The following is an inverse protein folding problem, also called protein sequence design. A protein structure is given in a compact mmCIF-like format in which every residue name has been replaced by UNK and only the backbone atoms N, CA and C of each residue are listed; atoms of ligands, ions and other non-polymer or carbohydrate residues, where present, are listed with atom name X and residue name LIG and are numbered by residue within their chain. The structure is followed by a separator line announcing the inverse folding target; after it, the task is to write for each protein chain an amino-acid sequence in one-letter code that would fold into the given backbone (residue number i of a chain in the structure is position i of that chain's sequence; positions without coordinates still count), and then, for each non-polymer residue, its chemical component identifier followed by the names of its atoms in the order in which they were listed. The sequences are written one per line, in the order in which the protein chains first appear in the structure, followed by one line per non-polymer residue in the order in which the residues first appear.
data_IF_784455975889
#
_entry.id   IF_784455975889
#
_cell.length_a   1.000
_cell.length_b   1.000
_cell.length_c   1.000
_cell.angle_alpha   90.00
_cell.angle_beta   90.00
_cell.angle_gamma   90.00
#
_symmetry.space_group_name_H-M   'P 1'
#
loop_
_entity.id
_entity.type
_entity.pdbx_description
1 polymer ?
#
# COMPACT_ATOMS: atom_id res chain seq x y z
N UNK A 1 19.24 16.85 13.50
CA UNK A 1 19.26 17.61 12.20
C UNK A 1 18.00 17.54 11.27
N UNK A 2 17.98 18.26 10.89
CA UNK A 2 16.25 18.48 10.33
C UNK A 2 16.59 17.56 8.78
N UNK A 3 15.81 16.74 8.79
CA UNK A 3 15.92 15.35 7.75
C UNK A 3 15.44 16.10 6.10
N UNK A 4 15.64 17.38 6.14
CA UNK A 4 15.75 17.53 4.22
C UNK A 4 16.44 17.21 3.68
N UNK A 5 16.55 16.22 2.73
CA UNK A 5 17.52 15.62 1.84
C UNK A 5 18.26 16.75 0.91
N UNK A 6 19.44 16.83 0.91
CA UNK A 6 20.21 17.95 -0.01
C UNK A 6 20.03 17.36 -1.59
N UNK A 7 19.74 18.07 -2.15
CA UNK A 7 19.70 17.88 -3.41
C UNK A 7 20.46 19.05 -4.31
N UNK A 8 21.59 18.57 -5.22
CA UNK A 8 22.35 19.16 -6.37
C UNK A 8 21.33 19.49 -7.57
N UNK A 9 21.95 20.62 -8.23
CA UNK A 9 20.87 21.00 -9.53
C UNK A 9 21.06 20.11 -10.31
N UNK A 10 19.76 19.50 -10.80
CA UNK A 10 19.31 18.42 -11.81
C UNK A 10 19.17 17.00 -11.09
N UNK A 11 18.89 17.19 -9.62
CA UNK A 11 18.40 16.10 -8.85
C UNK A 11 16.91 16.26 -8.35
N UNK A 12 16.32 15.06 -8.28
CA UNK A 12 15.29 15.16 -7.57
C UNK A 12 15.18 13.99 -6.63
N UNK A 13 14.54 14.12 -5.66
CA UNK A 13 14.09 13.23 -4.48
C UNK A 13 13.09 12.30 -5.27
N UNK A 14 13.79 11.03 -4.62
CA UNK A 14 13.02 9.71 -4.82
C UNK A 14 12.76 8.79 -3.75
N UNK A 15 11.75 8.65 -3.30
CA UNK A 15 11.49 7.68 -2.12
C UNK A 15 11.49 6.09 -2.35
N UNK A 16 12.26 5.41 -1.56
CA UNK A 16 12.26 3.20 -1.97
C UNK A 16 11.57 3.31 -0.45
N UNK A 17 11.74 2.16 -0.23
CA UNK A 17 11.46 1.43 0.81
C UNK A 17 12.17 0.21 0.73
N UNK A 18 13.35 -0.15 2.27
CA UNK A 18 14.01 -1.01 2.64
C UNK A 18 13.29 -1.84 3.82
N UNK A 19 13.19 -3.48 3.96
CA UNK A 19 13.25 -4.12 5.06
C UNK A 19 14.32 -4.40 5.55
N UNK A 20 14.02 -4.68 7.30
CA UNK A 20 15.59 -4.65 8.30
C UNK A 20 14.50 -5.28 9.18
N UNK A 21 15.05 -6.09 10.13
CA UNK A 21 14.90 -6.88 11.46
C UNK A 21 15.42 -6.80 12.43
N UNK A 22 14.36 -6.44 13.47
CA UNK A 22 14.90 -5.71 15.17
C UNK A 22 15.30 -7.28 15.61
N UNK A 23 16.29 -7.28 15.95
CA UNK A 23 17.09 -8.32 16.57
C UNK A 23 17.02 -8.26 18.23
N UNK A 24 17.36 -7.25 18.59
CA UNK A 24 17.04 -6.85 19.96
C UNK A 24 16.54 -5.62 20.13
N UNK A 25 16.42 -5.32 21.32
CA UNK A 25 16.33 -4.08 21.94
C UNK A 25 16.81 -4.01 23.18
N UNK A 26 17.54 -2.54 24.09
CA UNK A 26 17.49 -2.31 25.12
C UNK A 26 16.50 -0.99 25.72
N UNK A 27 16.14 -2.02 26.80
CA UNK A 27 14.97 -0.93 27.71
C UNK A 27 16.24 -0.25 28.29
N UNK A 28 16.10 1.67 27.89
CA UNK A 28 16.41 2.63 28.17
C UNK A 28 16.30 2.95 29.68
N UNK A 29 15.13 2.88 30.70
CA UNK A 29 14.93 2.50 32.04
C UNK A 29 16.07 1.90 32.92
N UNK A 30 15.79 0.29 32.55
CA UNK A 30 16.36 -0.35 33.38
C UNK A 30 17.98 -0.90 32.98
N UNK A 31 17.91 -0.67 31.42
CA UNK A 31 19.38 -1.02 30.79
C UNK A 31 19.49 -2.35 29.97
N UNK A 32 18.45 -2.85 29.95
CA UNK A 32 18.33 -4.40 30.16
C UNK A 32 18.05 -4.89 28.69
N UNK A 33 19.37 -5.81 28.22
CA UNK A 33 18.68 -6.55 26.68
C UNK A 33 17.52 -7.04 26.47
N UNK A 34 16.41 -6.70 25.77
CA UNK A 34 15.19 -7.35 25.62
C UNK A 34 16.07 -8.59 24.00
N UNK A 35 16.06 -9.47 24.51
CA UNK A 35 15.73 -10.69 23.54
C UNK A 35 15.01 -10.35 22.52
N UNK A 36 15.09 -11.00 21.39
CA UNK A 36 14.27 -10.65 20.17
C UNK A 36 12.99 -11.13 20.62
N UNK A 37 12.54 -12.33 21.12
CA UNK A 37 11.36 -12.71 21.48
C UNK A 37 10.14 -11.79 22.42
N UNK A 38 10.84 -11.13 23.19
CA UNK A 38 10.56 -9.97 24.59
C UNK A 38 10.40 -8.75 24.01
N UNK A 39 11.36 -8.43 22.46
CA UNK A 39 11.12 -7.44 21.65
C UNK A 39 9.50 -7.88 21.19
N UNK A 40 9.88 -8.52 20.19
CA UNK A 40 8.41 -9.31 19.65
C UNK A 40 6.83 -9.28 20.75
N UNK A 41 6.86 -9.65 21.43
CA UNK A 41 6.37 -9.72 22.11
C UNK A 41 5.51 -8.26 22.45
N UNK A 42 6.66 -7.19 22.99
CA UNK A 42 6.59 -6.21 23.24
C UNK A 42 5.73 -5.11 22.45
N UNK A 43 6.38 -5.22 21.11
CA UNK A 43 5.67 -4.95 19.81
C UNK A 43 4.39 -5.52 19.22
N UNK A 44 3.99 -6.71 19.45
CA UNK A 44 3.17 -7.14 19.89
C UNK A 44 1.84 -6.62 20.32
N UNK A 45 1.69 -6.59 21.49
CA UNK A 45 0.98 -5.99 22.64
C UNK A 45 0.57 -4.57 22.06
N UNK A 46 1.47 -4.08 21.83
CA UNK A 46 1.36 -2.49 21.39
C UNK A 46 0.44 -2.32 20.09
N UNK A 47 0.72 -3.10 19.04
CA UNK A 47 0.33 -3.93 17.84
C UNK A 47 -1.00 -4.37 17.61
N UNK A 48 -1.31 -5.21 18.69
CA UNK A 48 -2.76 -5.35 19.09
C UNK A 48 -3.85 -4.09 20.03
N UNK A 49 -3.58 -3.61 20.72
CA UNK A 49 -3.98 -2.49 21.18
C UNK A 49 -4.17 -1.22 19.49
N UNK A 50 -3.66 -1.17 18.84
CA UNK A 50 -3.78 -0.30 17.63
C UNK A 50 -4.84 -1.26 17.05
N UNK A 51 -4.71 -2.22 16.58
CA UNK A 51 -5.22 -3.16 15.55
C UNK A 51 -6.53 -3.10 16.14
N UNK A 52 -7.41 -3.18 17.94
CA UNK A 52 -8.32 -3.46 18.24
C UNK A 52 -8.74 -1.94 18.23
N UNK A 53 -8.33 -0.99 18.94
CA UNK A 53 -8.56 0.39 18.63
C UNK A 53 -9.29 0.70 16.86
N UNK A 54 -8.43 0.47 15.83
CA UNK A 54 -8.93 0.45 14.52
C UNK A 54 -9.61 -0.24 14.35
N UNK A 55 -9.99 -1.56 14.82
CA UNK A 55 -11.62 -2.40 14.27
C UNK A 55 -12.64 -1.84 14.60
N UNK A 56 -12.88 -1.28 16.02
CA UNK A 56 -13.61 -0.52 17.17
C UNK A 56 -14.26 0.74 16.02
N UNK A 57 -13.09 1.38 15.60
CA UNK A 57 -13.74 2.53 14.83
C UNK A 57 -14.43 1.94 13.08
N UNK A 58 -13.24 0.97 12.65
CA UNK A 58 -13.96 0.39 11.49
C UNK A 58 -15.52 0.03 11.38
N UNK A 59 -15.59 -1.06 12.34
CA UNK A 59 -16.80 -1.38 12.95
C UNK A 59 -17.94 -0.32 13.04
N UNK A 60 -17.81 0.95 13.56
CA UNK A 60 -18.43 1.99 13.70
C UNK A 60 -18.73 2.57 12.45
N UNK A 61 -17.94 2.83 11.54
CA UNK A 61 -17.84 3.67 10.57
C UNK A 61 -17.68 3.33 8.87
N UNK A 62 -17.82 2.09 8.76
CA UNK A 62 -17.97 1.26 7.43
C UNK A 62 -19.26 1.13 7.17
N UNK A 63 -19.49 2.26 6.69
CA UNK A 63 -21.21 2.48 6.24
C UNK A 63 -21.30 3.61 4.75
N UNK A 64 -22.20 3.67 3.55
CA UNK A 64 -21.96 4.41 2.55
C UNK A 64 -21.58 5.69 3.10
N UNK A 65 -22.59 6.42 4.31
CA UNK A 65 -22.74 8.04 4.31
C UNK A 65 -21.04 8.22 4.96
N UNK A 66 -20.45 7.59 6.10
CA UNK A 66 -19.59 8.35 6.54
C UNK A 66 -18.18 8.36 5.53
N UNK A 67 -18.25 6.61 4.73
CA UNK A 67 -17.27 7.02 3.25
C UNK A 67 -17.64 7.69 2.56
N UNK A 68 -18.62 8.75 2.47
CA UNK A 68 -18.97 9.44 1.32
C UNK A 68 -18.68 11.17 1.88
N UNK A 69 -18.51 11.36 3.26
CA UNK A 69 -17.99 12.53 3.97
C UNK A 69 -16.47 11.94 4.33
N UNK A 70 -16.17 11.47 4.32
CA UNK A 70 -14.36 11.58 3.74
C UNK A 70 -14.56 11.65 2.54
N UNK A 71 -14.77 11.26 1.39
CA UNK A 71 -14.75 11.30 -0.10
C UNK A 71 -14.80 12.67 -0.24
N UNK A 72 -15.61 13.46 0.29
CA UNK A 72 -16.48 14.62 0.09
C UNK A 72 -14.96 15.67 0.13
N UNK A 73 -13.81 15.30 0.77
CA UNK A 73 -12.54 15.97 1.21
C UNK A 73 -13.04 17.49 1.98
N UNK A 74 -14.02 17.87 2.31
CA UNK A 74 -14.57 18.91 3.12
C UNK A 74 -15.01 18.54 4.72
N UNK A 75 -14.79 19.21 5.64
CA UNK A 75 -15.96 19.21 6.98
C UNK A 75 -17.07 19.58 6.49
N UNK A 76 -17.99 19.77 7.60
CA UNK A 76 -19.88 19.81 7.74
C UNK A 76 -19.50 21.29 7.71
N UNK A 77 -18.29 22.10 8.27
CA UNK A 77 -18.34 23.76 7.55
C UNK A 77 -17.60 24.16 6.44
N UNK A 78 -17.47 23.12 5.55
CA UNK A 78 -16.76 22.94 4.23
C UNK A 78 -15.37 23.11 4.40
N UNK A 79 -14.25 23.10 5.59
CA UNK A 79 -13.12 23.22 5.28
C UNK A 79 -12.13 22.08 5.03
N UNK A 80 -11.54 22.32 4.28
CA UNK A 80 -11.11 20.98 3.63
C UNK A 80 -10.43 19.97 4.08
N UNK A 81 -10.33 18.59 4.53
CA UNK A 81 -9.55 17.93 4.97
C UNK A 81 -8.20 17.52 4.99
N UNK A 82 -7.46 17.35 6.34
CA UNK A 82 -6.03 17.21 6.10
C UNK A 82 -5.68 16.07 5.05
N UNK A 83 -4.25 15.86 4.87
CA UNK A 83 -4.15 14.92 4.33
C UNK A 83 -3.33 13.88 4.81
N UNK A 84 -3.24 13.96 6.04
CA UNK A 84 -3.16 12.80 7.21
C UNK A 84 -4.27 12.33 7.55
N UNK A 85 -4.64 11.22 7.46
CA UNK A 85 -5.87 10.66 7.65
C UNK A 85 -5.72 10.60 9.02
N UNK A 86 -4.96 10.83 10.03
CA UNK A 86 -5.55 11.20 11.28
C UNK A 86 -5.81 12.40 12.14
N UNK A 87 -5.44 13.20 11.40
CA UNK A 87 -6.09 14.48 11.43
C UNK A 87 -6.96 14.98 11.04
N UNK A 88 -8.00 13.97 9.69
CA UNK A 88 -9.34 14.51 8.62
C UNK A 88 -9.86 13.58 9.94
N UNK A 89 -9.80 12.48 10.13
CA UNK A 89 -11.16 11.88 11.12
C UNK A 89 -11.02 12.86 12.42
N UNK A 90 -10.00 13.30 13.29
CA UNK A 90 -10.18 14.35 14.37
C UNK A 90 -11.10 15.48 13.78
N UNK A 91 -10.76 16.14 12.97
CA UNK A 91 -11.56 17.24 12.65
C UNK A 91 -13.30 16.71 11.49
N UNK A 92 -13.14 15.70 11.54
CA UNK A 92 -14.37 14.93 11.51
C UNK A 92 -15.21 14.77 13.06
N UNK A 93 -14.56 15.08 13.96
CA UNK A 93 -14.95 14.50 15.32
C UNK A 93 -14.90 13.01 15.72
N UNK A 94 -14.20 11.89 14.51
CA UNK A 94 -14.36 10.66 14.85
C UNK A 94 -13.18 10.50 15.55
N UNK A 95 -13.02 10.34 16.74
CA UNK A 95 -12.48 9.72 17.77
C UNK A 95 -12.08 7.93 17.98
N UNK A 96 -10.73 7.55 18.31
CA UNK A 96 -10.90 6.03 19.17
C UNK A 96 -10.61 6.45 20.25
N UNK A 97 -11.28 5.49 21.41
CA UNK A 97 -11.15 5.48 22.23
C UNK A 97 -10.33 3.80 23.00
N UNK A 98 -9.26 3.79 23.32
CA UNK A 98 -8.52 2.74 23.96
C UNK A 98 -9.60 1.93 24.75
N UNK A 99 -9.49 0.42 25.03
CA UNK A 99 -10.47 -0.07 26.02
C UNK A 99 -10.27 0.28 27.44
N UNK A 100 -11.42 0.22 27.56
CA UNK A 100 -11.17 0.55 28.82
C UNK A 100 -10.45 -0.26 30.29
N UNK A 101 -9.97 0.60 30.94
CA UNK A 101 -9.06 0.43 32.15
C UNK A 101 -7.98 0.71 31.20
N UNK A 102 -7.08 1.10 30.35
CA UNK A 102 -6.17 0.95 29.59
C UNK A 102 -5.72 2.66 29.20
N UNK A 103 -4.52 2.58 29.30
CA UNK A 103 -3.80 3.64 29.47
C UNK A 103 -2.51 3.52 27.90
N UNK A 104 -3.22 4.38 27.28
CA UNK A 104 -1.91 4.76 26.07
C UNK A 104 -1.97 5.97 25.71
N UNK A 105 -0.55 6.18 25.06
CA UNK A 105 -0.29 7.78 24.55
C UNK A 105 -1.10 8.16 23.17
N UNK A 106 -1.25 9.14 23.41
CA UNK A 106 -1.86 9.84 22.31
C UNK A 106 -1.42 9.56 20.94
N UNK A 107 -0.19 9.54 20.76
CA UNK A 107 0.90 8.82 19.93
C UNK A 107 -0.06 7.53 18.66
N UNK A 108 0.05 6.50 19.61
CA UNK A 108 -1.13 4.84 19.81
C UNK A 108 -2.34 5.41 19.29
N UNK A 109 -2.74 6.38 19.75
CA UNK A 109 -4.18 6.19 18.93
C UNK A 109 -4.28 7.04 17.73
N UNK A 110 -3.18 8.04 17.44
CA UNK A 110 -2.88 8.95 16.11
C UNK A 110 -2.52 7.65 15.26
N UNK A 111 -1.80 6.39 15.70
CA UNK A 111 -1.65 5.49 14.39
C UNK A 111 -2.54 4.64 14.40
N UNK A 112 -3.81 4.46 15.16
CA UNK A 112 -5.18 3.75 15.11
C UNK A 112 -5.35 4.78 13.82
N UNK A 113 -5.80 5.90 13.98
CA UNK A 113 -6.37 6.78 13.43
C UNK A 113 -6.01 6.64 11.75
N UNK A 114 -4.54 7.01 11.81
CA UNK A 114 -4.01 6.98 10.70
C UNK A 114 -4.37 5.49 9.61
N UNK A 115 -4.53 4.44 10.79
CA UNK A 115 -4.74 3.04 10.05
C UNK A 115 -6.40 2.91 9.49
N UNK A 116 -7.26 3.48 10.32
CA UNK A 116 -9.03 3.36 9.85
C UNK A 116 -9.04 4.25 8.79
N UNK A 117 -8.51 5.40 9.49
CA UNK A 117 -8.55 6.62 7.84
C UNK A 117 -8.06 6.31 6.81
N UNK A 118 -7.09 5.67 6.11
CA UNK A 118 -6.23 5.29 5.21
C UNK A 118 -7.40 4.11 4.84
N UNK A 119 -8.00 3.49 5.99
CA UNK A 119 -8.78 2.52 5.12
C UNK A 119 -10.07 2.55 4.59
N UNK A 120 -10.64 3.08 5.42
CA UNK A 120 -12.02 4.38 4.75
C UNK A 120 -12.30 5.21 3.46
N UNK A 121 -10.55 6.09 3.59
CA UNK A 121 -10.61 6.88 2.38
C UNK A 121 -10.28 6.37 1.11
N UNK A 122 -9.77 4.70 1.35
CA UNK A 122 -9.71 3.57 -0.05
C UNK A 122 -10.84 3.07 -0.30
N UNK A 123 -11.88 3.41 0.57
CA UNK A 123 -13.07 2.57 0.32
C UNK A 123 -14.12 3.29 -0.46
N UNK A 124 -13.96 4.98 -0.81
CA UNK A 124 -14.84 5.47 -1.89
C UNK A 124 -14.40 4.72 -3.48
N UNK A 125 -13.25 4.32 -3.44
CA UNK A 125 -12.89 4.34 -5.04
C UNK A 125 -13.32 2.74 -4.71
N UNK A 126 -13.46 1.76 -3.64
CA UNK A 126 -14.20 0.17 -3.91
C UNK A 126 -15.47 0.75 -4.07
N UNK A 127 -16.18 1.61 -3.86
CA UNK A 127 -17.55 2.11 -3.37
C UNK A 127 -17.97 2.00 -5.24
N UNK A 128 -17.37 2.66 -5.67
CA UNK A 128 -17.66 3.48 -6.95
C UNK A 128 -17.30 2.35 -7.59
N UNK A 129 -16.42 1.64 -7.93
CA UNK A 129 -16.34 0.64 -8.67
C UNK A 129 -17.21 -0.60 -8.53
N UNK A 130 -17.86 -0.92 -7.51
CA UNK A 130 -18.60 -1.75 -6.87
C UNK A 130 -20.26 -1.70 -7.25
N UNK A 131 -20.43 0.04 -7.52
CA UNK A 131 -21.59 0.70 -7.84
C UNK A 131 -21.64 0.60 -8.95
N UNK A 132 -20.61 1.10 -10.15
CA UNK A 132 -21.20 0.58 -11.37
C UNK A 132 -20.61 -0.71 -11.87
N UNK A 133 -20.10 -1.57 -11.48
CA UNK A 133 -20.29 -3.24 -11.76
C UNK A 133 -22.06 -3.47 -11.45
N UNK A 134 -22.26 -3.15 -10.78
CA UNK A 134 -23.88 -3.83 -10.04
C UNK A 134 -24.75 -3.02 -11.38
N UNK A 135 -24.36 -1.92 -10.83
CA UNK A 135 -25.77 -0.78 -12.53
C UNK A 135 -25.41 -1.15 -13.66
N UNK A 136 -24.46 -2.06 -13.77
CA UNK A 136 -23.84 -2.84 -15.33
C UNK A 136 -23.63 -4.34 -14.89
N UNK A 137 -24.89 -5.33 -14.42
CA UNK A 137 -24.30 -6.37 -14.18
C UNK A 137 -24.42 -7.22 -15.45
N UNK A 138 -23.49 -8.33 -16.01
CA UNK A 138 -23.95 -8.57 -17.53
C UNK A 138 -24.74 -9.85 -17.06
N UNK A 139 -25.01 -10.38 -18.36
CA UNK A 139 -26.13 -11.67 -17.91
C UNK A 139 -25.24 -12.65 -17.95
N UNK A 140 -23.83 -12.86 -18.46
CA UNK A 140 -23.10 -13.76 -18.02
C UNK A 140 -21.40 -13.26 -16.92
N UNK A 141 -21.83 -13.56 -15.52
CA UNK A 141 -20.32 -12.44 -15.53
C UNK A 141 -19.33 -13.19 -15.58
N UNK A 142 -19.28 -14.33 -15.94
CA UNK A 142 -17.84 -14.47 -16.38
C UNK A 142 -16.97 -14.53 -17.60
N UNK A 143 -18.00 -13.76 -18.72
CA UNK A 143 -18.41 -13.14 -20.18
C UNK A 143 -18.83 -11.94 -20.21
N UNK A 144 -18.43 -10.99 -20.17
CA UNK A 144 -18.59 -9.74 -20.71
C UNK A 144 -18.51 -9.38 -22.05
N UNK A 145 -19.50 -8.86 -22.89
CA UNK A 145 -19.35 -8.64 -24.24
C UNK A 145 -18.69 -7.29 -24.30
N UNK A 146 -18.19 -6.78 -25.64
CA UNK A 146 -17.53 -5.59 -25.66
C UNK A 146 -18.43 -4.45 -25.38
N UNK A 147 -19.57 -4.80 -25.56
CA UNK A 147 -20.57 -3.64 -24.80
C UNK A 147 -21.01 -3.44 -23.81
N UNK A 148 -20.96 -4.23 -22.66
CA UNK A 148 -20.90 -4.68 -21.52
C UNK A 148 -19.64 -4.30 -20.86
N UNK A 149 -18.23 -4.41 -21.19
CA UNK A 149 -17.38 -3.76 -20.84
C UNK A 149 -17.22 -1.94 -21.30
N UNK A 150 -17.85 -1.50 -22.08
CA UNK A 150 -18.08 -0.39 -22.15
C UNK A 150 -19.01 0.10 -21.25
N UNK A 151 -19.90 0.00 -20.83
CA UNK A 151 -21.27 0.38 -19.97
C UNK A 151 -20.21 0.18 -18.72
N UNK A 152 -19.68 -0.90 -18.08
CA UNK A 152 -19.36 -0.64 -17.00
C UNK A 152 -18.29 0.55 -16.64
N UNK A 153 -17.26 0.70 -17.53
CA UNK A 153 -16.22 2.04 -17.66
C UNK A 153 -17.15 3.14 -17.29
N UNK A 154 -18.02 3.77 -18.26
CA UNK A 154 -18.72 4.96 -18.35
C UNK A 154 -19.33 4.53 -16.84
N UNK A 155 -20.13 3.23 -16.32
CA UNK A 155 -21.01 3.71 -14.89
C UNK A 155 -20.00 3.89 -13.89
N UNK A 156 -18.47 4.47 -13.67
CA UNK A 156 -17.35 4.74 -12.70
C UNK A 156 -17.00 5.44 -12.51
N UNK A 157 -17.01 6.39 -11.83
CA UNK A 157 -15.97 7.71 -12.46
C UNK A 157 -14.65 7.84 -12.30
N UNK A 158 -14.14 8.28 -13.42
CA UNK A 158 -13.13 7.89 -13.80
C UNK A 158 -12.58 6.64 -14.84
N UNK A 159 -13.87 5.92 -15.39
CA UNK A 159 -14.09 4.54 -15.83
C UNK A 159 -12.97 4.18 -16.55
N UNK A 160 -12.65 5.26 -17.71
CA UNK A 160 -12.38 5.46 -18.84
C UNK A 160 -10.86 4.35 -19.18
N UNK A 161 -10.24 4.51 -18.50
CA UNK A 161 -8.81 3.81 -18.12
C UNK A 161 -8.54 2.86 -16.94
N UNK A 162 -9.67 2.10 -16.57
CA UNK A 162 -10.03 1.11 -15.82
C UNK A 162 -9.48 -0.08 -16.08
N UNK A 163 -8.12 -0.16 -15.48
CA UNK A 163 -8.27 -2.14 -16.19
C UNK A 163 -8.75 -3.04 -15.96
N UNK A 164 -8.77 -3.80 -17.16
CA UNK A 164 -10.26 -4.81 -17.23
C UNK A 164 -9.87 -5.67 -16.03
N UNK A 165 -8.81 -6.21 -15.14
CA UNK A 165 -8.39 -6.96 -14.16
C UNK A 165 -9.15 -7.01 -13.08
N UNK A 166 -9.50 -5.05 -12.38
CA UNK A 166 -10.01 -4.70 -11.99
C UNK A 166 -11.56 -4.91 -11.50
N UNK A 167 -12.28 -4.75 -12.76
CA UNK A 167 -13.54 -5.17 -13.05
C UNK A 167 -14.01 -6.11 -12.93
N UNK A 168 -13.03 -7.32 -13.44
CA UNK A 168 -13.10 -8.86 -13.56
C UNK A 168 -12.94 -9.38 -12.01
N UNK A 169 -12.10 -8.58 -11.38
CA UNK A 169 -12.09 -9.28 -10.13
C UNK A 169 -13.09 -8.89 -9.20
N UNK A 170 -13.44 -7.55 -9.33
CA UNK A 170 -15.06 -7.24 -8.29
C UNK A 170 -16.24 -7.74 -9.24
N UNK A 171 -16.55 -7.94 -10.60
CA UNK A 171 -17.55 -9.43 -10.93
C UNK A 171 -17.12 -10.30 -9.85
N UNK A 172 -16.00 -11.12 -10.39
CA UNK A 172 -16.47 -12.40 -9.31
C UNK A 172 -16.50 -11.87 -8.25
N UNK A 173 -15.88 -11.00 -7.28
CA UNK A 173 -16.47 -11.43 -6.10
C UNK A 173 -17.93 -10.53 -5.46
N UNK A 174 -18.79 -10.04 -6.67
CA UNK A 174 -20.23 -9.91 -6.33
C UNK A 174 -20.69 -11.48 -6.90
N UNK A 175 -20.40 -12.11 -8.13
CA UNK A 175 -20.87 -13.16 -8.12
C UNK A 175 -21.02 -14.46 -6.88
N UNK A 176 -19.40 -14.16 -6.96
CA UNK A 176 -19.25 -15.11 -5.41
C UNK A 176 -20.75 -14.51 -4.36
N UNK A 177 -20.65 -13.41 -4.00
CA UNK A 177 -21.36 -13.38 -3.00
C UNK A 177 -23.43 -13.69 -3.28
N UNK A 178 -23.44 -13.35 -4.52
CA UNK A 178 -24.56 -14.24 -5.21
C UNK A 178 -24.85 -15.51 -5.54
N UNK A 179 -23.93 -16.56 -5.76
CA UNK A 179 -24.27 -17.51 -5.26
C UNK A 179 -24.41 -17.76 -3.74
N UNK A 180 -23.46 -17.08 -3.10
CA UNK A 180 -24.22 -18.16 -1.50
C UNK A 180 -25.52 -17.09 -0.72
N UNK A 181 -25.71 -16.11 -1.34
CA UNK A 181 -27.07 -15.02 -0.45
C UNK A 181 -28.53 -15.40 -1.76
N UNK A 182 -28.34 -15.74 -2.97
CA UNK A 182 -29.38 -15.54 -3.72
C UNK A 182 -29.77 -14.41 -4.37
N UNK A 183 -29.25 -13.75 -4.39
CA UNK A 183 -28.98 -12.22 -4.24
C UNK A 183 -27.75 -11.16 -4.52
N UNK A 184 -27.64 -9.61 -5.52
CA UNK A 184 -27.02 -9.54 -5.59
C UNK A 184 -26.69 -8.51 -4.07
N UNK A 185 -25.44 -8.33 -3.89
CA UNK A 185 -25.02 -7.27 -2.65
C UNK A 185 -25.71 -5.64 -2.97
N UNK A 186 -26.05 -5.21 -1.59
CA UNK A 186 -27.01 -3.74 -2.08
C UNK A 186 -25.61 -2.70 -2.63
N UNK A 187 -24.52 -2.74 -2.08
CA UNK A 187 -22.84 -2.10 -1.86
C UNK A 187 -21.64 -2.89 -1.15
N UNK A 188 -20.68 -2.43 -1.68
CA UNK A 188 -19.50 -2.77 -0.89
C UNK A 188 -19.37 -3.06 0.28
N UNK A 189 -19.96 -2.05 1.38
CA UNK A 189 -20.49 -2.45 2.68
C UNK A 189 -20.54 -3.74 3.04
N UNK A 190 -21.94 -3.87 2.58
CA UNK A 190 -22.30 -5.35 2.76
C UNK A 190 -21.49 -6.35 1.68
N UNK A 191 -20.69 -6.31 0.45
CA UNK A 191 -20.14 -7.42 -0.20
C UNK A 191 -18.60 -7.68 0.36
N UNK A 192 -18.18 -6.86 0.94
CA UNK A 192 -16.80 -6.53 1.80
C UNK A 192 -16.36 -7.08 3.27
N UNK A 193 -17.80 -6.82 3.80
CA UNK A 193 -18.32 -6.17 5.31
C UNK A 193 -16.97 -5.74 5.94
N UNK A 194 -16.99 -5.17 7.25
CA UNK A 194 -15.76 -4.73 7.89
C UNK A 194 -14.26 -4.81 7.62
N UNK A 195 -13.13 -4.34 6.74
CA UNK A 195 -12.34 -4.89 6.61
C UNK A 195 -11.38 -5.10 7.98
N UNK A 196 -10.38 -6.16 7.56
CA UNK A 196 -9.40 -6.24 8.46
C UNK A 196 -8.60 -5.90 8.62
N UNK A 197 -7.86 -5.39 8.99
CA UNK A 197 -6.83 -4.47 8.92
C UNK A 197 -5.32 -5.34 9.94
N UNK A 198 -4.41 -5.07 9.21
CA UNK A 198 -2.72 -5.35 9.68
C UNK A 198 -2.55 -5.40 10.92
N UNK A 199 -2.02 -6.05 11.69
CA UNK A 199 -1.48 -6.04 12.71
C UNK A 199 -0.29 -5.02 12.35
N UNK A 200 0.41 -3.67 12.95
CA UNK A 200 1.01 -3.15 12.43
C UNK A 200 1.57 -1.70 13.46
N UNK A 201 2.56 -1.37 13.37
CA UNK A 201 2.90 0.00 14.33
C UNK A 201 3.37 0.95 12.80
N UNK A 202 2.53 2.09 12.73
CA UNK A 202 2.85 3.26 11.85
C UNK A 202 3.34 4.24 12.28
N UNK A 203 5.02 4.08 12.77
CA UNK A 203 5.52 4.86 12.98
C UNK A 203 6.08 5.97 12.66
N UNK A 204 5.58 6.38 11.52
CA UNK A 204 5.33 7.55 10.99
C UNK A 204 4.20 8.11 10.69
N UNK A 205 3.14 8.00 11.56
CA UNK A 205 2.37 9.09 12.21
C UNK A 205 2.09 9.50 13.69
N UNK A 206 3.55 9.27 13.90
CA UNK A 206 3.98 9.50 15.41
C UNK A 206 5.26 11.10 15.05
N UNK A 207 5.46 11.10 16.15
CA UNK A 207 6.74 12.12 16.27
C UNK A 207 7.92 12.08 17.90
N UNK A 208 8.80 12.50 17.85
CA UNK A 208 9.89 12.66 18.63
C UNK A 208 8.86 12.00 20.50
N UNK A 209 7.92 12.56 20.59
CA UNK A 209 7.58 11.47 22.09
C UNK A 209 7.07 10.03 22.01
N UNK A 210 6.80 9.39 20.77
CA UNK A 210 6.44 8.33 20.99
C UNK A 210 7.98 7.37 19.78
N UNK A 211 8.17 7.74 19.02
CA UNK A 211 9.77 6.72 18.30
C UNK A 211 10.78 8.38 17.68
N UNK A 212 12.02 8.10 17.31
CA UNK A 212 12.43 8.58 16.47
C UNK A 212 13.54 7.37 16.17
N UNK A 213 14.28 8.01 14.62
CA UNK A 213 15.39 7.38 14.13
C UNK A 213 16.21 7.93 14.01
N UNK A 214 17.24 7.70 13.83
CA UNK A 214 18.85 8.28 13.52
C UNK A 214 19.69 7.30 13.33
N UNK A 215 20.42 8.11 12.16
CA UNK A 215 21.69 6.91 11.65
C UNK A 215 22.98 7.62 12.01
N UNK A 216 23.77 6.44 12.43
CA UNK A 216 24.82 6.73 12.96
C UNK A 216 25.75 7.27 11.88
N UNK A 217 26.62 8.58 12.53
CA UNK A 217 27.52 9.39 12.15
C UNK A 217 28.42 8.85 11.48
N UNK A 218 29.04 7.54 11.81
CA UNK A 218 30.32 6.82 11.87
C UNK A 218 29.87 5.44 10.95
N UNK A 219 28.94 4.73 10.76
CA UNK A 219 29.09 3.93 9.93
C UNK A 219 27.38 4.16 9.72
N UNK A 220 27.11 4.94 7.92
CA UNK A 220 25.60 4.69 7.75
C UNK A 220 24.78 3.89 7.42
N UNK A 221 25.33 2.46 7.59
CA UNK A 221 24.60 1.24 7.58
C UNK A 221 24.23 1.21 8.72
N UNK A 222 24.29 1.80 9.87
CA UNK A 222 23.69 1.55 11.37
C UNK A 222 22.67 2.71 11.75
N UNK A 223 21.66 2.21 11.79
CA UNK A 223 20.46 3.15 12.44
C UNK A 223 19.77 2.52 13.66
N UNK A 224 19.74 3.36 14.61
CA UNK A 224 19.33 3.43 15.93
C UNK A 224 17.30 3.67 15.70
N UNK A 225 16.48 2.35 16.11
CA UNK A 225 15.16 3.23 16.44
C UNK A 225 15.17 3.27 17.44
N UNK A 226 14.64 4.67 18.46
CA UNK A 226 14.13 4.65 19.60
C UNK A 226 12.69 5.11 19.58
N UNK A 227 11.69 3.65 20.65
CA UNK A 227 10.63 4.12 20.67
C UNK A 227 9.39 3.70 21.85
N UNK A 228 9.09 4.05 22.47
CA UNK A 228 8.21 4.06 23.36
C UNK A 228 7.51 2.70 23.37
N UNK A 229 7.51 1.74 24.17
CA UNK A 229 6.63 0.43 24.19
C UNK A 229 6.48 -0.04 25.55
N UNK A 230 4.72 -0.55 25.20
CA UNK A 230 4.39 -1.33 26.99
C UNK A 230 4.88 -2.30 27.42
N UNK A 231 5.17 -2.16 28.87
CA UNK A 231 5.81 -3.47 29.30
C UNK A 231 4.79 -4.75 29.61
N UNK A 232 3.52 -4.32 29.06
CA UNK A 232 2.80 -5.23 29.58
C UNK A 232 1.34 -4.97 28.13
N UNK A 233 0.89 -6.38 28.57
CA UNK A 233 -0.51 -6.55 27.31
C UNK A 233 -1.49 -5.37 27.94
N UNK A 234 -1.90 -4.63 29.19
CA UNK A 234 -2.63 -3.87 29.24
C UNK A 234 -1.85 -3.29 29.87
N UNK A 235 -1.54 -1.91 29.40
CA UNK A 235 -0.95 -0.81 30.17
C UNK A 235 -2.04 0.05 30.91
N UNK A 236 -1.61 0.03 32.15
CA UNK A 236 -2.87 1.05 33.34
C UNK A 236 -2.10 2.44 33.42
N UNK A 237 -0.85 2.50 33.92
CA UNK A 237 -0.37 3.94 33.70
C UNK A 237 0.74 4.22 32.94
N UNK A 238 0.83 5.55 32.78
CA UNK A 238 1.91 6.03 32.04
C UNK A 238 3.37 4.95 32.15
N UNK A 239 3.82 5.21 33.56
CA UNK A 239 4.94 3.72 34.19
C UNK A 239 4.72 2.96 33.11
N UNK A 240 3.92 2.17 32.78
CA UNK A 240 3.95 0.88 32.09
C UNK A 240 4.16 1.33 30.12
N UNK A 241 4.88 2.44 30.36
CA UNK A 241 5.27 2.72 28.82
C UNK A 241 6.88 2.72 28.93
N UNK A 242 7.82 2.09 28.09
CA UNK A 242 9.26 2.85 28.49
C UNK A 242 9.70 2.73 27.13
N UNK A 243 11.03 3.92 26.87
CA UNK A 243 11.77 3.81 26.06
C UNK A 243 12.69 2.32 25.43
N UNK A 244 13.00 1.98 24.15
CA UNK A 244 13.28 0.99 23.67
C UNK A 244 14.55 1.33 22.60
N UNK A 245 15.66 1.04 22.76
CA UNK A 245 16.76 1.81 21.70
C UNK A 245 16.79 0.10 20.76
N UNK A 246 16.61 -0.12 19.67
CA UNK A 246 16.28 -0.84 18.54
C UNK A 246 17.74 -1.08 17.84
N UNK A 247 18.56 -1.20 17.57
CA UNK A 247 19.98 -1.23 16.42
C UNK A 247 19.39 -1.57 15.44
N UNK A 248 19.55 -1.23 14.37
CA UNK A 248 18.92 -1.91 12.97
C UNK A 248 20.21 -1.39 11.88
N UNK A 249 20.59 -2.66 10.80
CA UNK A 249 21.47 -2.37 9.59
C UNK A 249 21.05 -2.52 8.99
N UNK A 250 21.43 -1.51 7.94
CA UNK A 250 20.14 -1.20 6.57
C UNK A 250 20.85 -1.98 5.87
N UNK A 251 20.36 -2.71 4.95
CA UNK A 251 20.87 -3.44 3.56
C UNK A 251 21.72 -2.59 2.74
N UNK A 252 22.26 -3.18 1.81
CA UNK A 252 22.97 -2.35 0.98
C UNK A 252 22.59 -1.67 0.00
N UNK A 253 21.33 -2.05 -0.36
CA UNK A 253 20.36 -1.20 -1.51
C UNK A 253 20.02 0.05 -0.95
N UNK A 254 20.10 0.37 0.69
CA UNK A 254 20.06 2.01 1.01
C UNK A 254 20.91 2.87 0.80
N UNK A 255 20.79 3.70 -0.15
CA UNK A 255 22.56 4.74 0.15
C UNK A 255 23.19 5.40 1.34
N UNK A 256 24.03 5.27 1.34
CA UNK A 256 24.78 5.91 3.03
C UNK A 256 24.25 7.58 2.96
N UNK A 257 24.16 8.20 1.76
CA UNK A 257 23.65 9.39 2.16
C UNK A 257 21.91 9.81 2.38
N UNK A 258 21.12 8.36 2.32
CA UNK A 258 19.50 8.68 2.47
C UNK A 258 18.98 9.02 3.32
N UNK A 259 18.18 9.45 3.78
CA UNK A 259 17.36 10.30 4.93
C UNK A 259 16.24 9.22 4.75
N UNK A 260 16.34 8.57 5.70
CA UNK A 260 15.90 7.16 6.66
C UNK A 260 14.51 7.63 7.23
N UNK A 261 13.15 7.13 6.98
CA UNK A 261 12.06 7.65 8.04
C UNK A 261 12.17 7.01 8.78
N UNK A 262 10.86 7.26 9.77
CA UNK A 262 10.48 5.77 10.96
C UNK A 262 9.64 4.86 10.16
N UNK A 263 9.58 3.75 10.29
CA UNK A 263 9.41 2.59 9.89
C UNK A 263 7.75 2.25 10.28
N UNK A 264 7.22 1.37 9.37
CA UNK A 264 6.35 0.72 9.81
C UNK A 264 6.77 -1.01 10.31
N UNK A 265 6.27 -1.54 12.22
CA UNK A 265 6.55 -2.30 12.38
C UNK A 265 5.73 -3.43 12.11
N UNK A 266 6.17 -4.70 11.88
CA UNK A 266 4.86 -5.79 12.17
C UNK A 266 5.71 -6.93 12.64
N UNK A 267 4.84 -7.89 13.59
CA UNK A 267 5.53 -8.86 13.96
C UNK A 267 4.89 -10.30 12.65
N UNK A 268 5.92 -10.94 12.54
CA UNK A 268 6.06 -12.33 11.84
C UNK A 268 6.11 -13.52 13.04
N UNK A 269 5.35 -14.24 13.82
CA UNK A 269 5.89 -15.39 14.30
C UNK A 269 7.02 -14.56 15.83
N UNK A 270 8.03 -14.58 16.01
CA UNK A 270 8.92 -14.48 16.95
C UNK A 270 9.77 -13.55 16.18
N UNK A 271 9.74 -12.59 14.88
CA UNK A 271 10.32 -11.59 14.90
C UNK A 271 9.82 -10.52 14.61
N UNK A 272 9.99 -9.09 14.37
CA UNK A 272 9.99 -7.50 13.95
C UNK A 272 10.55 -7.33 13.07
N UNK A 273 9.53 -7.05 11.92
CA UNK A 273 9.85 -6.34 10.56
C UNK A 273 10.19 -4.76 10.82
N UNK A 274 10.76 -4.49 10.38
CA UNK A 274 10.75 -2.70 10.25
C UNK A 274 10.65 -2.81 8.74
N UNK A 275 9.35 -2.19 8.33
CA UNK A 275 9.62 -1.46 6.82
C UNK A 275 9.70 -0.30 6.76
N UNK A 276 11.21 0.05 5.93
CA UNK A 276 11.58 1.34 6.35
C UNK A 276 11.63 2.09 5.23
N UNK A 277 10.88 3.53 4.94
CA UNK A 277 11.01 4.44 3.66
C UNK A 277 12.35 4.99 3.85
N UNK A 278 12.90 5.21 2.80
CA UNK A 278 13.80 6.20 2.84
C UNK A 278 14.15 7.09 1.65
N UNK A 279 14.32 8.10 2.05
CA UNK A 279 14.50 9.42 0.52
C UNK A 279 16.26 9.17 0.32
N UNK A 280 16.08 9.57 -1.49
CA UNK A 280 17.96 9.98 -1.82
C UNK A 280 17.65 10.62 -3.09
N UNK A 281 18.65 10.94 -3.25
CA UNK A 281 18.95 11.86 -4.69
C UNK A 281 18.76 10.95 -6.16
N UNK A 282 18.44 11.67 -7.08
CA UNK A 282 18.51 10.70 -8.39
C UNK A 282 18.53 11.73 -9.51
N UNK A 283 19.10 11.57 -10.40
CA UNK A 283 19.40 12.37 -11.18
C UNK A 283 17.42 12.57 -12.03
N UNK A 284 17.45 14.27 -12.17
CA UNK A 284 16.20 14.48 -12.97
C UNK A 284 15.96 13.61 -13.80
N UNK A 285 14.66 12.79 -14.70
CA UNK A 285 15.06 12.39 -15.76
C UNK A 285 14.76 13.84 -17.04
N UNK A 286 15.51 13.92 -17.87
CA UNK A 286 15.32 14.78 -19.07
C UNK A 286 14.12 13.82 -19.58
N UNK A 287 13.08 14.92 -19.93
CA UNK A 287 12.58 14.70 -21.32
C UNK A 287 13.46 14.36 -22.69
N UNK A 288 14.35 13.80 -22.92
CA UNK A 288 14.86 13.03 -24.49
C UNK A 288 13.33 12.92 -25.45
N UNK A 289 13.55 13.23 -26.60
CA UNK A 289 12.44 12.48 -27.70
C UNK A 289 12.42 11.18 -27.79
N UNK A 290 12.32 10.24 -26.82
CA UNK A 290 12.62 9.07 -27.01
C UNK A 290 11.76 8.44 -27.88
N UNK A 291 12.48 8.07 -28.69
CA UNK A 291 11.64 7.19 -30.04
C UNK A 291 11.51 5.70 -29.40
N UNK A 292 11.86 5.85 -28.08
CA UNK A 292 11.56 3.98 -27.59
C UNK A 292 10.95 4.02 -26.62
N UNK A 293 9.90 3.18 -26.35
CA UNK A 293 9.00 3.25 -25.50
C UNK A 293 9.64 1.66 -24.72
N UNK A 294 9.40 1.18 -23.66
CA UNK A 294 9.04 -0.09 -22.57
C UNK A 294 8.19 0.12 -21.77
N UNK A 295 7.17 -1.28 -22.36
CA UNK A 295 5.94 -1.57 -21.57
C UNK A 295 6.69 -2.60 -20.73
N UNK A 296 6.05 -2.07 -19.48
CA UNK A 296 6.47 -3.33 -18.35
C UNK A 296 4.82 -3.76 -18.00
N UNK A 297 4.88 -4.67 -17.35
CA UNK A 297 3.55 -5.77 -16.91
C UNK A 297 3.89 -6.73 -15.79
N UNK A 298 3.44 -6.44 -14.58
CA UNK A 298 3.77 -7.24 -13.50
C UNK A 298 2.26 -8.02 -13.36
N UNK A 299 2.23 -9.18 -13.54
CA UNK A 299 1.16 -10.67 -13.25
C UNK A 299 1.30 -11.06 -12.18
N UNK A 300 0.16 -11.65 -11.12
CA UNK A 300 0.62 -12.88 -10.34
C UNK A 300 1.16 -13.86 -11.09
N UNK A 301 0.73 -14.68 -12.04
CA UNK A 301 1.66 -15.84 -12.87
C UNK A 301 2.59 -15.63 -13.54
N UNK A 302 2.71 -14.27 -14.17
CA UNK A 302 4.32 -14.30 -14.58
C UNK A 302 4.37 -12.79 -14.13
N UNK A 303 6.02 -13.41 -12.82
CA UNK A 303 6.53 -12.48 -12.51
C UNK A 303 6.90 -10.76 -13.28
N UNK A 304 7.32 -10.61 -14.44
CA UNK A 304 7.71 -9.72 -14.93
C UNK A 304 6.94 -9.96 -16.50
N UNK A 305 6.66 -9.23 -17.58
CA UNK A 305 6.76 -8.93 -18.87
C UNK A 305 7.04 -7.96 -19.13
N UNK A 306 8.42 -7.39 -20.16
CA UNK A 306 8.86 -6.49 -21.12
C UNK A 306 8.61 -6.69 -21.95
N UNK A 307 8.25 -5.47 -23.39
CA UNK A 307 8.21 -5.06 -24.34
C UNK A 307 8.69 -4.05 -24.76
N UNK A 308 9.85 -3.68 -25.74
CA UNK A 308 10.13 -2.37 -25.85
C UNK A 308 9.41 -2.22 -27.38
N UNK A 309 8.99 -0.79 -27.47
CA UNK A 309 8.70 -0.13 -28.90
C UNK A 309 9.13 0.87 -29.25
N UNK A 310 9.33 1.48 -30.97
CA UNK A 310 9.47 2.16 -31.50
C UNK A 310 8.80 2.91 -32.02
N UNK A 311 8.76 4.21 -31.54
CA UNK A 311 7.83 5.32 -32.86
C UNK A 311 8.90 5.32 -33.79
N UNK A 312 8.54 5.69 -34.76
CA UNK A 312 9.24 5.46 -36.37
C UNK A 312 9.38 7.34 -36.87
N UNK A 313 10.22 8.02 -37.59
CA UNK A 313 10.13 8.80 -37.85
C UNK A 313 8.75 9.35 -38.89
N UNK A 314 7.91 8.65 -39.35
CA UNK A 314 6.87 8.79 -40.02
C UNK A 314 5.31 8.23 -38.72
N UNK A 315 5.46 8.25 -37.57
CA UNK A 315 4.87 8.42 -37.07
C UNK A 315 4.58 6.78 -35.95
N UNK A 316 4.72 5.83 -36.75
CA UNK A 316 4.23 4.27 -36.64
C UNK A 316 4.73 4.11 -35.61
N UNK A 317 4.60 2.67 -34.50
CA UNK A 317 5.00 2.17 -33.35
C UNK A 317 5.11 0.84 -34.16
N UNK A 318 6.51 -0.09 -34.09
CA UNK A 318 6.82 -1.06 -33.97
C UNK A 318 7.57 -1.51 -32.89
N UNK A 319 6.80 -2.80 -32.55
CA UNK A 319 8.17 -3.58 -31.63
C UNK A 319 9.33 -3.87 -31.69
N UNK A 320 10.37 -3.51 -30.71
CA UNK A 320 11.42 -3.82 -30.71
C UNK A 320 11.96 -5.21 -30.49
N UNK A 321 11.39 -6.47 -31.19
CA UNK A 321 11.96 -8.18 -30.50
C UNK A 321 10.83 -8.60 -30.27
N UNK A 322 11.03 -10.06 -29.61
CA UNK A 322 9.73 -10.20 -29.05
C UNK A 322 10.00 -10.21 -27.49
N UNK A 323 9.14 -10.11 -26.70
CA UNK A 323 8.83 -9.30 -25.16
C UNK A 323 9.50 -10.27 -24.53
N UNK A 324 10.04 -10.21 -23.46
CA UNK A 324 10.40 -11.15 -22.51
C UNK A 324 9.63 -11.47 -21.58
N UNK A 325 9.19 -12.62 -21.37
CA UNK A 325 8.43 -13.09 -19.94
C UNK A 325 9.30 -13.35 -19.25
N UNK A 326 9.03 -13.02 -17.94
CA UNK A 326 10.04 -14.06 -16.61
C UNK A 326 8.62 -14.56 -15.44
N UNK A 327 8.72 -15.18 -15.44
CA UNK A 327 7.81 -16.41 -14.54
C UNK A 327 8.50 -16.55 -13.14
N UNK A 328 7.78 -17.52 -12.19
CA UNK A 328 8.20 -17.65 -11.14
C UNK A 328 9.46 -18.80 -11.33
N UNK A 329 9.12 -19.94 -12.37
CA UNK A 329 9.53 -20.89 -12.72
C UNK A 329 11.53 -20.38 -13.84
N UNK A 330 11.86 -19.42 -14.40
CA UNK A 330 12.76 -18.73 -14.51
C UNK A 330 12.21 -17.97 -15.91
N UNK A 331 13.62 -17.28 -17.16
CA UNK A 331 12.85 -16.90 -17.81
C UNK A 331 12.87 -17.52 -19.03
N UNK A 332 11.97 -17.33 -20.15
CA UNK A 332 11.08 -17.46 -21.18
C UNK A 332 11.38 -16.46 -22.42
N UNK A 333 12.33 -15.90 -22.93
CA UNK A 333 12.85 -15.29 -23.96
C UNK A 333 12.10 -16.06 -25.56
N UNK A 334 11.05 -15.19 -26.29
CA UNK A 334 10.73 -16.28 -27.31
C UNK A 334 11.58 -15.97 -28.02
N UNK A 335 12.58 -16.65 -28.62
CA UNK A 335 13.16 -16.70 -29.92
C UNK A 335 13.04 -16.51 -31.14
N UNK A 336 12.93 -16.29 -32.26
CA UNK A 336 12.59 -16.64 -33.37
C UNK A 336 13.08 -17.34 -34.56
N UNK A 337 12.50 -18.63 -34.52
CA UNK A 337 13.20 -19.55 -35.21
C UNK A 337 12.53 -19.61 -36.38
N UNK A 338 13.75 -19.60 -37.49
CA UNK A 338 13.34 -19.71 -39.21
C UNK A 338 12.51 -21.11 -39.33
N UNK A 339 11.83 -21.57 -40.43
CA UNK A 339 12.22 -22.50 -41.10
C UNK A 339 10.52 -23.57 -40.92
N UNK A 340 9.64 -23.87 -41.31
CA UNK A 340 9.22 -24.94 -41.92
C UNK A 340 8.08 -25.72 -41.41
N UNK A 341 7.47 -24.79 -42.88
CA UNK A 341 6.23 -25.85 -43.59
C UNK A 341 5.10 -26.40 -43.01
N UNK A 342 3.60 -26.25 -43.56
CA UNK A 342 2.59 -26.60 -44.09
C UNK A 342 1.23 -26.54 -42.78
N UNK A 343 0.36 -26.42 -43.57
CA UNK A 343 -0.12 -25.89 -44.96
C UNK A 343 -1.48 -26.20 -44.22
N UNK A 344 -2.66 -24.74 -44.31
CA UNK A 344 -3.98 -24.82 -44.97
C UNK A 344 -4.22 -23.28 -45.51
N UNK A 345 -4.42 -23.07 -46.17
CA UNK A 345 -4.98 -21.87 -47.70
C UNK A 345 -6.40 -21.94 -47.30
N UNK A 346 -6.84 -20.51 -47.26
CA UNK A 346 -8.16 -20.27 -48.09
C UNK A 346 -7.93 -19.02 -47.65
N UNK A 347 -7.28 -17.86 -48.61
CA UNK A 347 -8.04 -17.56 -50.03
C UNK A 347 -9.07 -16.41 -49.58
N UNK A 348 -9.06 -15.48 -49.99
CA UNK A 348 -10.41 -14.54 -50.31
C UNK A 348 -9.75 -12.77 -50.06
N UNK A 349 -10.00 -12.10 -51.47
CA UNK A 349 -9.06 -10.65 -51.29
C UNK A 349 -10.11 -9.41 -51.16
N UNK A 350 -9.36 -7.80 -51.72
CA UNK A 350 -9.18 -6.76 -52.41
C UNK A 350 -9.56 -5.68 -51.24
N UNK A 351 -8.39 -4.32 -51.66
CA UNK A 351 -8.86 -3.19 -51.93
C UNK A 351 -9.15 -2.45 -50.82
N UNK A 352 -8.83 -0.76 -50.81
CA UNK A 352 -7.23 -0.44 -51.84
C UNK A 352 -6.66 0.21 -50.99
#
# INVERSE_FOLDING_TARGET
MTGKLPLAEGEISRTACARALLRSGVDEESGKVLSQAVLAQRVGWCADLVAGMVSGLLAQRWNPADVEVLASGVDSGGRKLPSNAWMALRRLGWTVAAPEGVRVNDRVVRMAQEQAGRALRSASWRADLTAGVLATWPADPRKRTPGEWEQVRRAVPGGEHLPSGMIKSRTRQVARFLAVHGRLPVDVFELEGVPRVARMLLLAACDRQQASIERSDTDPRRVLLRLQLPTRPDPRAYADWTWVACPIILPPTVPAGAVVHLPTLRVTGRQVHADMAYSHPVPKARRTGHTVALGVDWGLNTLLSAGALRLQEDGRITALGAGGQFRAAGVLAKRPGVGGLRGAALAGPLVR
#
